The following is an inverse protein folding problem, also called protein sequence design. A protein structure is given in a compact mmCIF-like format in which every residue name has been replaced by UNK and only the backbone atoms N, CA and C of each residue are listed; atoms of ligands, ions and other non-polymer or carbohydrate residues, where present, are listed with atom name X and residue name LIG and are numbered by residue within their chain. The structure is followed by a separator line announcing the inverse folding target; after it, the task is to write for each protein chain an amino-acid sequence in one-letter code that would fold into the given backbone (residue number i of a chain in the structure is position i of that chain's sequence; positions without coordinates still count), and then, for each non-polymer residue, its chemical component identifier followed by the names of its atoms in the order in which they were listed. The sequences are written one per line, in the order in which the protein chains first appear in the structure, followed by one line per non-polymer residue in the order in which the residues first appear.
data_IF_229798857636
#
_entry.id   IF_229798857636
#
_cell.length_a   1.000
_cell.length_b   1.000
_cell.length_c   1.000
_cell.angle_alpha   90.00
_cell.angle_beta   90.00
_cell.angle_gamma   90.00
#
_symmetry.space_group_name_H-M   'P 1'
#
loop_
_entity.id
_entity.type
_entity.pdbx_description
1 polymer ?
#
# COMPACT_ATOMS: atom_id res chain seq x y z
N UNK A 1 5.77 -31.03 -9.47
CA UNK A 1 6.55 -30.38 -9.09
C UNK A 1 8.13 -30.56 -9.60
N UNK A 2 8.52 -30.63 -10.78
CA UNK A 2 9.43 -31.23 -11.52
C UNK A 2 10.52 -30.69 -11.58
N UNK A 3 10.86 -29.26 -11.12
CA UNK A 3 11.83 -28.47 -11.20
C UNK A 3 11.68 -27.54 -9.90
N UNK A 4 11.43 -27.95 -8.89
CA UNK A 4 11.58 -27.00 -7.64
C UNK A 4 10.76 -25.70 -7.13
N UNK A 5 10.70 -24.80 -8.65
CA UNK A 5 10.74 -23.60 -8.60
C UNK A 5 10.12 -23.20 -9.68
N UNK A 6 9.39 -22.20 -9.85
CA UNK A 6 8.55 -21.83 -11.04
C UNK A 6 9.34 -20.59 -11.95
N UNK A 7 9.80 -20.37 -12.97
CA UNK A 7 10.45 -19.45 -13.88
C UNK A 7 9.57 -17.79 -13.86
N UNK A 8 8.16 -17.96 -13.66
CA UNK A 8 7.26 -16.72 -13.65
C UNK A 8 6.67 -16.99 -12.04
N UNK A 9 5.71 -15.79 -11.84
CA UNK A 9 5.12 -16.11 -10.59
C UNK A 9 3.66 -16.84 -10.44
N UNK A 10 3.71 -17.52 -9.48
CA UNK A 10 2.92 -18.53 -8.95
C UNK A 10 1.87 -18.05 -8.31
N UNK A 11 2.13 -17.19 -7.60
CA UNK A 11 0.97 -16.84 -6.53
C UNK A 11 -0.50 -16.54 -6.34
N UNK A 12 -0.74 -16.19 -7.74
CA UNK A 12 -1.96 -16.14 -8.01
C UNK A 12 -2.77 -17.66 -8.19
N UNK A 13 -2.38 -18.03 -8.48
CA UNK A 13 -2.55 -19.59 -8.45
C UNK A 13 -2.19 -20.88 -7.26
N UNK A 14 -2.08 -20.22 -6.37
CA UNK A 14 -1.47 -20.17 -4.95
C UNK A 14 -3.28 -20.47 -4.22
N UNK A 15 -4.00 -21.45 -4.02
CA UNK A 15 -5.44 -21.33 -3.49
C UNK A 15 -5.38 -20.83 -1.71
N UNK A 16 -4.07 -21.21 -1.10
CA UNK A 16 -3.69 -20.97 -0.04
C UNK A 16 -4.00 -19.33 0.30
N UNK A 17 -3.61 -18.37 -0.40
CA UNK A 17 -3.75 -17.29 -0.35
C UNK A 17 -5.03 -16.71 -0.01
N UNK A 18 -6.27 -17.59 0.02
CA UNK A 18 -7.36 -16.87 0.02
C UNK A 18 -7.56 -17.15 2.13
N UNK A 19 -6.74 -17.93 2.58
CA UNK A 19 -6.81 -18.01 4.21
C UNK A 19 -8.41 -19.26 4.59
N UNK A 20 -8.45 -19.37 5.66
CA UNK A 20 -10.14 -19.64 5.78
C UNK A 20 -10.67 -19.27 6.09
N UNK A 21 -11.35 -18.23 5.47
CA UNK A 21 -12.22 -17.73 5.06
C UNK A 21 -13.24 -18.12 3.99
N UNK A 22 -12.33 -18.58 3.08
CA UNK A 22 -12.55 -19.12 1.60
C UNK A 22 -13.22 -20.66 1.91
N UNK A 23 -14.45 -21.34 2.55
CA UNK A 23 -14.56 -22.09 2.47
C UNK A 23 -15.61 -22.71 1.45
N UNK A 24 -15.58 -23.93 1.88
CA UNK A 24 -16.16 -24.33 0.30
C UNK A 24 -17.63 -23.96 -0.18
N UNK A 25 -18.67 -23.65 0.49
CA UNK A 25 -19.83 -22.90 0.15
C UNK A 25 -19.30 -21.54 -0.58
N UNK A 26 -18.31 -20.44 0.19
CA UNK A 26 -17.97 -19.15 -0.39
C UNK A 26 -17.64 -19.52 -1.58
N UNK A 27 -16.60 -20.89 -1.82
CA UNK A 27 -15.79 -21.17 -3.51
C UNK A 27 -17.18 -21.16 -4.48
N UNK A 28 -17.99 -21.97 -4.06
CA UNK A 28 -19.11 -22.63 -4.94
C UNK A 28 -19.75 -21.29 -5.24
N UNK A 29 -20.01 -20.72 -3.94
CA UNK A 29 -21.01 -19.21 -4.76
C UNK A 29 -20.42 -18.25 -5.47
N UNK A 30 -18.50 -18.27 -5.10
CA UNK A 30 -18.09 -17.07 -6.16
C UNK A 30 -17.59 -17.72 -7.55
N UNK A 31 -17.56 -19.11 -7.60
CA UNK A 31 -17.62 -20.01 -9.04
C UNK A 31 -18.41 -19.91 -9.90
N UNK A 32 -19.90 -19.50 -9.25
CA UNK A 32 -21.20 -19.59 -9.71
C UNK A 32 -21.31 -18.01 -10.59
N UNK A 33 -20.71 -17.06 -9.74
CA UNK A 33 -20.73 -15.75 -10.13
C UNK A 33 -19.32 -15.45 -11.52
N UNK A 34 -18.26 -16.45 -11.24
CA UNK A 34 -17.08 -16.35 -12.43
C UNK A 34 -17.79 -16.88 -13.34
N UNK A 35 -18.67 -17.86 -12.99
CA UNK A 35 -18.99 -19.24 -14.62
C UNK A 35 -19.88 -17.89 -15.01
N UNK A 36 -20.75 -17.09 -14.69
CA UNK A 36 -21.42 -16.51 -15.34
C UNK A 36 -21.02 -15.00 -16.24
N UNK A 37 -20.32 -14.72 -15.51
CA UNK A 37 -19.43 -13.35 -16.04
C UNK A 37 -18.40 -14.13 -17.00
N UNK A 38 -17.69 -15.20 -17.32
CA UNK A 38 -16.44 -15.67 -18.37
C UNK A 38 -16.50 -15.60 -19.12
N UNK A 39 -17.78 -14.86 -20.16
CA UNK A 39 -17.79 -14.22 -21.34
C UNK A 39 -17.40 -12.92 -21.65
N UNK A 40 -17.45 -12.41 -20.43
CA UNK A 40 -17.73 -10.44 -20.35
C UNK A 40 -16.34 -10.12 -20.24
N UNK A 41 -15.99 -9.12 -20.94
CA UNK A 41 -14.89 -8.27 -20.95
C UNK A 41 -15.28 -7.38 -19.68
N UNK A 42 -14.61 -7.56 -18.27
CA UNK A 42 -15.37 -6.95 -17.13
C UNK A 42 -14.24 -5.54 -17.25
N UNK A 43 -14.91 -4.57 -17.11
CA UNK A 43 -14.60 -2.98 -16.84
C UNK A 43 -13.90 -3.10 -15.71
N UNK A 44 -13.01 -2.21 -16.18
CA UNK A 44 -11.43 -1.54 -14.85
C UNK A 44 -12.20 -1.56 -14.04
N UNK A 45 -11.34 -2.11 -12.53
CA UNK A 45 -11.78 -2.38 -11.20
C UNK A 45 -13.48 -2.58 -11.01
N UNK A 46 -13.53 -3.62 -11.95
CA UNK A 46 -14.90 -4.72 -11.67
C UNK A 46 -15.09 -5.40 -10.19
N UNK A 47 -16.00 -5.18 -9.53
CA UNK A 47 -16.49 -5.91 -8.45
C UNK A 47 -17.33 -7.24 -8.27
N UNK A 48 -16.42 -8.10 -7.67
CA UNK A 48 -17.42 -9.03 -7.63
C UNK A 48 -17.83 -9.05 -6.14
N UNK A 49 -19.31 -9.38 -6.04
CA UNK A 49 -20.27 -8.83 -5.30
C UNK A 49 -20.83 -10.46 -4.39
N UNK A 50 -20.65 -11.29 -4.86
CA UNK A 50 -21.50 -12.53 -4.52
C UNK A 50 -20.48 -13.16 -3.23
N UNK A 51 -21.12 -13.61 -2.27
CA UNK A 51 -20.41 -14.40 -0.67
C UNK A 51 -20.09 -13.30 -0.22
N UNK A 52 -20.54 -11.55 -0.14
CA UNK A 52 -20.11 -10.23 0.80
C UNK A 52 -21.00 -10.31 0.97
N UNK A 53 -20.84 -9.37 2.98
CA UNK A 53 -19.17 -9.34 3.11
C UNK A 53 -18.83 -10.53 3.91
N UNK A 54 -17.76 -10.76 4.26
CA UNK A 54 -17.24 -12.02 5.03
C UNK A 54 -16.16 -11.51 6.00
N UNK A 55 -14.97 -10.11 5.91
CA UNK A 55 -14.45 -9.88 6.96
C UNK A 55 -14.74 -8.26 7.30
N UNK A 56 -15.91 -7.92 7.59
CA UNK A 56 -16.31 -6.42 7.32
C UNK A 56 -15.45 -6.07 8.74
N UNK A 57 -14.79 -4.57 8.57
CA UNK A 57 -14.19 -4.09 9.43
C UNK A 57 -15.36 -3.50 10.64
N UNK A 58 -14.75 -3.60 12.06
CA UNK A 58 -15.63 -3.04 13.03
C UNK A 58 -16.20 -1.30 12.64
N UNK A 59 -15.75 -0.82 11.76
CA UNK A 59 -16.38 0.54 11.02
C UNK A 59 -17.12 0.05 9.87
N UNK A 60 -17.37 -1.47 9.55
CA UNK A 60 -18.24 -1.14 8.21
C UNK A 60 -19.41 -0.38 7.61
N UNK A 61 -20.47 -0.53 9.07
CA UNK A 61 -21.55 -0.02 8.38
C UNK A 61 -21.95 1.53 9.07
N UNK A 62 -20.93 1.97 10.14
CA UNK A 62 -20.47 3.76 9.92
C UNK A 62 -20.24 4.30 8.29
N UNK A 63 -19.19 3.28 7.61
CA UNK A 63 -18.75 4.14 6.91
C UNK A 63 -19.75 3.88 5.56
N UNK A 64 -20.38 2.72 5.91
CA UNK A 64 -21.74 2.36 4.40
C UNK A 64 -22.86 3.37 4.67
N UNK A 65 -23.28 4.26 6.07
CA UNK A 65 -24.09 5.10 6.26
C UNK A 65 -23.55 6.74 5.92
N UNK A 66 -22.36 6.71 5.96
CA UNK A 66 -21.16 7.84 5.49
C UNK A 66 -20.96 7.82 3.72
N UNK A 67 -21.76 6.82 3.36
CA UNK A 67 -21.57 6.82 1.71
C UNK A 67 -20.68 5.71 0.84
N UNK A 68 -19.60 5.13 1.69
CA UNK A 68 -18.44 4.25 1.25
C UNK A 68 -19.28 3.45 0.51
N UNK A 69 -18.84 3.05 -0.69
CA UNK A 69 -18.54 1.89 -2.18
C UNK A 69 -17.43 0.87 -1.51
N UNK A 70 -17.83 -0.26 -1.13
CA UNK A 70 -16.73 -1.16 -0.95
C UNK A 70 -15.86 -2.06 -2.16
N UNK A 71 -15.01 -2.44 -2.25
CA UNK A 71 -14.43 -3.14 -2.61
C UNK A 71 -14.03 -4.41 -1.53
N UNK A 72 -13.62 -5.52 -2.19
CA UNK A 72 -13.51 -7.31 -1.72
C UNK A 72 -11.46 -7.43 -1.69
N UNK A 73 -11.35 -7.08 -0.72
CA UNK A 73 -9.48 -7.52 -0.87
C UNK A 73 -9.10 -8.71 0.08
N UNK A 74 -9.25 -10.27 -0.39
CA UNK A 74 -9.30 -10.99 0.04
C UNK A 74 -9.47 -11.32 1.73
N UNK A 75 -11.10 -11.04 1.07
CA UNK A 75 -12.45 -11.07 2.20
C UNK A 75 -12.45 -9.94 2.76
N UNK A 76 -11.14 -9.08 2.88
CA UNK A 76 -11.95 -7.95 3.86
C UNK A 76 -12.81 -6.74 3.06
N UNK A 77 -13.60 -6.14 3.46
CA UNK A 77 -13.98 -5.07 2.75
C UNK A 77 -13.41 -3.55 3.04
N UNK A 78 -13.18 -3.46 2.38
CA UNK A 78 -12.11 -1.87 2.21
C UNK A 78 -13.33 -0.61 1.17
N UNK A 79 -13.14 0.51 2.12
CA UNK A 79 -13.59 1.20 1.30
C UNK A 79 -12.73 1.92 0.07
N UNK A 80 -13.87 2.28 -0.93
CA UNK A 80 -13.00 2.91 -2.60
C UNK A 80 -13.03 3.91 -2.87
N UNK A 81 -14.40 4.96 -2.33
CA UNK A 81 -14.96 5.80 -2.22
C UNK A 81 -16.26 5.97 -1.56
N UNK A 82 -16.21 7.25 -1.62
CA UNK A 82 -17.70 7.59 -0.69
C UNK A 82 -18.35 8.33 -2.12
N UNK A 83 -19.37 8.25 -1.77
CA UNK A 83 -20.80 8.58 -2.77
C UNK A 83 -21.36 9.94 -1.90
N UNK A 84 -21.56 11.22 -2.25
CA UNK A 84 -21.66 12.68 -2.07
C UNK A 84 -22.50 13.39 -3.31
N UNK A 85 -23.02 14.10 -2.72
CA UNK A 85 -23.50 15.41 -3.87
C UNK A 85 -24.66 14.44 -5.01
N UNK A 86 -25.63 13.78 -4.56
CA UNK A 86 -26.04 13.15 -4.86
C UNK A 86 -25.97 12.13 -5.87
N UNK A 87 -24.42 11.29 -5.74
CA UNK A 87 -23.76 10.15 -6.97
C UNK A 87 -24.70 9.31 -6.06
N UNK A 88 -25.30 7.88 -6.81
CA UNK A 88 -25.33 7.40 -6.08
C UNK A 88 -24.71 6.15 -5.34
N UNK A 89 -24.61 5.60 -4.55
CA UNK A 89 -23.87 4.70 -3.57
C UNK A 89 -23.74 3.08 -4.10
N UNK A 90 -22.96 3.40 -5.19
CA UNK A 90 -22.49 1.92 -6.26
C UNK A 90 -21.59 1.63 -6.84
N UNK A 91 -21.29 1.12 -7.50
CA UNK A 91 -20.03 1.11 -8.66
C UNK A 91 -20.56 1.77 -9.80
N UNK A 92 -19.85 2.40 -10.45
CA UNK A 92 -20.60 3.33 -11.60
C UNK A 92 -19.06 2.68 -11.91
N UNK A 93 -19.30 1.70 -13.34
CA UNK A 93 -18.20 1.20 -14.60
C UNK A 93 -18.09 1.91 -15.54
N UNK A 94 -16.69 2.38 -15.66
CA UNK A 94 -16.56 2.90 -17.13
C UNK A 94 -14.85 2.85 -17.83
N UNK A 95 -14.74 3.01 -18.97
CA UNK A 95 -13.70 2.56 -19.72
C UNK A 95 -12.92 4.66 -19.26
N UNK A 96 -13.67 5.09 -19.08
CA UNK A 96 -13.56 6.74 -18.86
C UNK A 96 -13.94 7.16 -17.84
N UNK A 97 -12.83 8.44 -17.46
CA UNK A 97 -13.12 9.48 -15.82
C UNK A 97 -14.62 9.42 -15.80
N UNK A 98 -15.62 9.50 -14.84
CA UNK A 98 -17.01 9.49 -14.63
C UNK A 98 -16.99 10.18 -13.66
N UNK A 99 -18.13 10.29 -12.64
CA UNK A 99 -18.73 10.65 -11.59
C UNK A 99 -17.53 10.41 -10.18
N UNK A 100 -17.07 9.32 -10.15
CA UNK A 100 -16.23 8.82 -9.02
C UNK A 100 -14.75 9.55 -9.25
N UNK A 101 -14.33 9.68 -10.35
CA UNK A 101 -13.27 10.47 -10.49
C UNK A 101 -13.25 12.01 -9.96
N UNK A 102 -14.37 12.48 -9.89
CA UNK A 102 -14.77 13.64 -9.29
C UNK A 102 -14.80 13.65 -7.52
N UNK A 103 -15.70 12.09 -7.70
CA UNK A 103 -15.63 12.49 -5.51
C UNK A 103 -13.96 12.39 -5.35
N UNK A 104 -13.15 11.17 -6.08
CA UNK A 104 -12.11 10.35 -5.21
C UNK A 104 -11.06 12.64 -5.61
N UNK A 105 -11.42 13.18 -6.55
CA UNK A 105 -10.47 14.48 -6.45
C UNK A 105 -11.20 15.58 -5.60
N UNK A 106 -12.48 15.22 -4.57
CA UNK A 106 -12.60 15.91 -3.82
C UNK A 106 -12.12 14.95 -2.28
N UNK A 107 -12.34 14.01 -2.21
CA UNK A 107 -11.25 13.53 -1.33
C UNK A 107 -9.70 13.58 -1.02
N UNK A 108 -9.23 13.61 -2.14
CA UNK A 108 -7.60 13.94 -2.42
C UNK A 108 -7.63 15.12 -1.53
N UNK A 109 -8.99 16.24 -1.84
CA UNK A 109 -8.50 17.77 -1.74
C UNK A 109 -8.57 17.74 -0.09
N UNK A 110 -9.61 17.22 0.25
CA UNK A 110 -10.01 17.21 1.64
C UNK A 110 -8.77 16.67 2.71
N UNK A 111 -7.88 15.71 2.05
CA UNK A 111 -6.60 15.45 2.66
C UNK A 111 -5.80 16.35 2.56
N UNK A 112 -5.41 16.91 1.41
CA UNK A 112 -4.42 17.72 1.10
C UNK A 112 -4.69 19.34 1.86
N UNK A 113 -5.62 19.24 2.35
CA UNK A 113 -6.24 20.72 2.49
C UNK A 113 -6.36 21.15 4.15
N UNK A 114 -7.03 19.81 4.37
CA UNK A 114 -7.57 19.51 6.06
C UNK A 114 -7.43 18.20 6.41
N UNK A 115 -8.08 17.49 6.85
CA UNK A 115 -7.44 15.69 7.34
C UNK A 115 -8.73 15.32 6.88
N UNK A 116 -8.02 13.71 6.88
CA UNK A 116 -8.85 12.71 5.88
C UNK A 116 -8.80 11.34 6.96
N UNK A 117 -9.43 10.89 7.21
CA UNK A 117 -9.71 9.53 7.81
C UNK A 117 -9.86 8.02 6.77
N UNK A 118 -8.90 7.14 6.54
CA UNK A 118 -9.14 5.73 5.90
C UNK A 118 -9.60 4.55 7.21
N UNK A 119 -10.04 4.18 6.86
CA UNK A 119 -9.71 2.28 7.04
C UNK A 119 -9.40 1.52 6.60
N UNK A 120 -8.04 1.38 7.20
CA UNK A 120 -6.92 0.35 6.35
C UNK A 120 -6.62 -0.66 7.24
N UNK A 121 -7.77 -1.12 7.99
CA UNK A 121 -8.15 -2.53 8.12
C UNK A 121 -8.00 -3.89 8.04
N UNK A 122 -8.04 -3.96 6.80
CA UNK A 122 -7.50 -4.62 5.64
C UNK A 122 -6.21 -5.00 5.47
N UNK A 123 -5.06 -4.29 5.87
CA UNK A 123 -3.81 -4.54 6.01
C UNK A 123 -3.77 -5.95 6.96
N UNK A 124 -2.68 -7.04 6.77
CA UNK A 124 -2.45 -8.02 7.24
C UNK A 124 -1.71 -7.42 8.58
N UNK A 125 -1.43 -7.49 9.57
CA UNK A 125 -0.95 -7.54 11.33
C UNK A 125 -0.58 -8.86 11.66
N UNK A 126 0.74 -8.75 11.68
CA UNK A 126 1.34 -10.38 12.72
C UNK A 126 2.36 -9.84 13.75
N UNK A 127 2.02 -9.78 14.95
CA UNK A 127 2.86 -9.74 15.71
C UNK A 127 3.78 -11.41 16.18
N UNK A 128 5.47 -10.90 16.33
CA UNK A 128 6.56 -11.56 16.21
C UNK A 128 7.17 -11.23 17.83
N UNK A 129 7.14 -12.30 18.80
CA UNK A 129 7.79 -12.20 20.14
C UNK A 129 8.59 -13.73 20.05
N UNK A 130 9.05 -13.42 20.74
CA UNK A 130 10.71 -15.03 21.75
C UNK A 130 11.74 -14.45 21.73
N UNK A 131 12.55 -14.89 22.66
CA UNK A 131 14.32 -14.99 23.00
C UNK A 131 14.67 -15.31 21.85
N UNK A 132 15.25 -13.72 21.10
CA UNK A 132 16.11 -14.27 19.58
C UNK A 132 15.18 -14.14 18.58
N UNK A 133 13.97 -13.35 18.54
CA UNK A 133 13.14 -12.67 17.42
C UNK A 133 13.92 -11.69 16.76
N UNK A 134 14.88 -11.08 17.71
CA UNK A 134 15.64 -9.75 16.82
C UNK A 134 16.28 -10.53 15.76
N UNK A 135 17.37 -11.70 16.36
CA UNK A 135 18.49 -12.54 14.97
C UNK A 135 17.55 -12.86 13.91
N UNK A 136 16.37 -13.63 14.25
CA UNK A 136 15.83 -14.24 13.35
C UNK A 136 15.20 -13.57 12.25
N UNK A 137 14.14 -12.48 12.52
CA UNK A 137 14.03 -11.02 11.78
C UNK A 137 15.36 -10.62 11.27
N UNK A 138 15.99 -10.25 11.93
CA UNK A 138 17.06 -9.48 11.03
C UNK A 138 17.82 -10.34 9.85
N UNK A 139 17.84 -11.68 9.88
CA UNK A 139 18.01 -12.52 8.54
C UNK A 139 16.71 -12.57 7.77
N UNK A 140 15.16 -12.11 8.14
CA UNK A 140 14.61 -12.13 6.73
C UNK A 140 14.23 -10.63 6.33
N UNK A 141 14.86 -9.62 7.02
CA UNK A 141 14.47 -8.24 6.68
C UNK A 141 15.75 -8.03 5.94
N UNK A 142 15.55 -6.93 4.35
CA UNK A 142 16.82 -6.89 3.99
C UNK A 142 17.40 -4.85 4.66
N UNK A 143 16.98 -5.14 5.40
CA UNK A 143 17.23 -3.61 6.26
C UNK A 143 17.50 -3.75 7.73
N UNK A 144 18.74 -2.84 8.03
CA UNK A 144 18.45 -2.89 10.06
C UNK A 144 17.11 -3.00 10.39
N UNK A 145 16.86 -3.73 11.30
CA UNK A 145 15.41 -3.70 11.92
C UNK A 145 15.93 -2.52 13.43
N UNK A 146 14.58 -2.14 13.59
CA UNK A 146 14.92 -0.81 15.03
C UNK A 146 15.67 -1.12 16.26
N UNK A 147 16.35 -0.35 16.41
CA UNK A 147 17.77 -0.57 17.60
C UNK A 147 16.48 -0.56 19.07
N UNK A 148 15.91 0.69 19.12
CA UNK A 148 14.76 0.76 20.45
C UNK A 148 13.53 0.85 19.88
N UNK A 149 12.91 0.66 21.16
CA UNK A 149 11.64 0.38 21.27
C UNK A 149 10.81 1.51 20.45
N UNK A 150 9.77 1.49 19.88
CA UNK A 150 8.59 2.39 19.12
C UNK A 150 9.44 2.82 17.52
N UNK A 151 10.43 1.96 17.30
CA UNK A 151 11.45 2.48 15.70
C UNK A 151 10.65 2.03 15.20
N UNK A 152 10.53 2.53 13.73
CA UNK A 152 9.75 1.76 12.68
C UNK A 152 10.63 1.49 11.21
N UNK A 153 10.28 0.89 10.46
CA UNK A 153 11.26 0.65 9.44
C UNK A 153 10.03 0.34 8.60
N UNK A 154 10.45 0.63 7.00
CA UNK A 154 9.91 0.17 5.40
C UNK A 154 10.92 -1.30 5.52
N UNK A 155 11.03 -2.32 4.93
CA UNK A 155 11.84 -3.04 4.31
C UNK A 155 11.12 -4.29 3.43
N UNK A 156 12.04 -4.87 3.09
CA UNK A 156 11.72 -6.42 2.18
C UNK A 156 12.29 -7.53 2.24
N UNK A 157 11.22 -8.22 2.45
CA UNK A 157 11.29 -10.11 2.60
C UNK A 157 11.69 -10.48 1.06
N UNK A 158 13.14 -10.75 0.68
CA UNK A 158 13.66 -11.62 -0.43
C UNK A 158 12.97 -13.48 -0.41
N UNK A 159 13.19 -13.75 -1.65
CA UNK A 159 13.53 -15.32 -1.56
C UNK A 159 14.96 -15.12 -2.24
N UNK A 160 15.40 -16.80 -2.18
CA UNK A 160 17.02 -16.85 -2.07
C UNK A 160 17.74 -16.45 -3.77
N UNK A 161 16.68 -15.41 -4.96
CA UNK A 161 16.92 -15.13 -5.65
C UNK A 161 17.36 -13.75 -6.03
N UNK A 162 16.91 -12.93 -4.96
CA UNK A 162 17.03 -11.54 -4.51
C UNK A 162 16.11 -10.51 -4.78
N UNK A 163 14.92 -11.74 -5.06
CA UNK A 163 13.60 -10.88 -5.36
C UNK A 163 12.89 -10.86 -4.82
N UNK A 164 11.92 -9.90 -4.82
CA UNK A 164 10.81 -9.00 -3.58
C UNK A 164 9.62 -10.24 -3.22
N UNK A 165 9.94 -10.61 -2.25
CA UNK A 165 8.59 -11.71 -1.41
C UNK A 165 7.50 -10.64 -1.44
N UNK A 166 7.55 -9.86 -0.56
CA UNK A 166 6.92 -8.67 0.30
C UNK A 166 7.48 -7.37 1.05
N UNK A 167 6.72 -6.74 0.74
CA UNK A 167 7.41 -5.17 1.58
C UNK A 167 6.83 -5.54 2.12
N UNK A 168 7.16 -4.86 3.92
CA UNK A 168 6.69 -4.82 4.94
C UNK A 168 7.20 -3.93 6.20
N UNK A 169 6.70 -3.26 6.91
CA UNK A 169 6.74 -2.56 7.76
C UNK A 169 7.13 -3.16 9.04
N UNK A 170 8.24 -2.85 9.54
CA UNK A 170 8.60 -3.88 10.69
C UNK A 170 8.81 -2.04 12.20
N UNK A 171 7.35 -2.44 13.43
CA UNK A 171 8.05 -2.27 14.17
C UNK A 171 8.61 -2.53 15.52
N UNK A 172 9.40 -1.99 16.27
CA UNK A 172 9.36 -2.56 17.26
C UNK A 172 8.98 -2.23 18.40
N UNK A 173 7.80 -2.84 19.37
CA UNK A 173 6.93 -2.32 20.09
C UNK A 173 7.63 -2.29 21.27
N UNK A 174 8.46 -3.37 21.89
CA UNK A 174 9.17 -3.79 23.27
C UNK A 174 9.96 -4.52 23.25
N UNK A 175 11.39 -4.82 23.63
CA UNK A 175 12.64 -5.24 23.68
C UNK A 175 12.85 -6.62 22.74
N UNK A 176 12.01 -7.70 22.59
CA UNK A 176 11.65 -9.12 21.73
C UNK A 176 10.43 -8.63 21.18
N UNK A 177 9.57 -8.01 21.25
CA UNK A 177 8.38 -7.75 20.81
C UNK A 177 8.46 -7.17 19.44
N UNK A 178 8.24 -7.54 17.81
CA UNK A 178 7.73 -6.84 17.12
C UNK A 178 6.39 -6.84 16.00
N UNK A 179 6.30 -6.37 15.82
CA UNK A 179 4.61 -5.92 14.68
C UNK A 179 5.03 -5.57 13.09
N UNK A 180 4.12 -6.54 12.50
CA UNK A 180 4.88 -6.24 11.35
C UNK A 180 3.36 -6.22 10.72
N UNK A 181 3.54 -4.56 9.70
CA UNK A 181 2.42 -4.88 8.48
C UNK A 181 2.54 -5.16 6.90
N UNK A 182 1.72 -5.31 6.66
CA UNK A 182 1.91 -6.18 5.06
C UNK A 182 0.44 -5.43 4.90
N UNK A 183 0.27 -5.33 3.39
CA UNK A 183 -0.85 -5.66 2.03
C UNK A 183 -1.31 -7.01 2.24
N UNK A 184 -2.56 -7.02 2.75
CA UNK A 184 -3.87 -8.08 2.61
C UNK A 184 -3.61 -8.79 2.33
N UNK A 185 -2.99 -9.13 0.46
CA UNK A 185 -2.66 -9.97 -0.31
C UNK A 185 -1.74 -11.17 0.44
N UNK A 186 -1.01 -10.64 1.63
CA UNK A 186 0.48 -10.98 1.63
C UNK A 186 0.18 -11.87 2.80
N UNK A 187 -0.65 -12.10 3.65
CA UNK A 187 -1.18 -12.48 4.66
C UNK A 187 -0.46 -14.04 5.08
N UNK A 188 -1.02 -14.57 4.19
CA UNK A 188 -0.71 -16.43 3.99
C UNK A 188 0.50 -16.72 4.19
N UNK A 189 1.47 -15.76 3.38
CA UNK A 189 2.59 -15.49 2.60
C UNK A 189 3.67 -15.21 3.31
N UNK A 190 3.41 -14.14 4.41
CA UNK A 190 4.30 -13.91 5.67
C UNK A 190 4.28 -14.87 6.67
N UNK A 191 3.29 -15.15 6.95
CA UNK A 191 2.69 -16.60 8.07
C UNK A 191 4.04 -17.71 7.28
N UNK A 192 3.83 -18.35 6.00
CA UNK A 192 4.52 -19.04 5.76
C UNK A 192 6.03 -18.82 5.26
N UNK A 193 6.57 -17.39 5.15
CA UNK A 193 7.82 -16.84 5.22
C UNK A 193 8.89 -17.42 6.88
N UNK A 194 7.69 -16.26 7.85
CA UNK A 194 8.10 -16.82 9.13
C UNK A 194 8.28 -18.45 9.80
N UNK A 195 7.05 -19.10 9.47
CA UNK A 195 7.08 -20.27 9.44
C UNK A 195 8.41 -21.24 9.11
N UNK A 196 8.91 -21.04 8.01
CA UNK A 196 9.84 -21.69 7.35
C UNK A 196 11.56 -21.29 7.43
N UNK A 197 11.53 -20.07 7.41
CA UNK A 197 12.41 -19.39 7.94
C UNK A 197 13.06 -18.78 9.26
N UNK A 198 12.20 -18.50 10.03
CA UNK A 198 12.11 -17.62 11.52
C UNK A 198 13.11 -18.45 12.28
N UNK A 199 12.94 -20.11 12.08
CA UNK A 199 13.37 -21.17 13.20
C UNK A 199 12.90 -21.21 14.28
N UNK A 200 13.37 -21.68 15.48
CA UNK A 200 12.53 -22.57 16.73
C UNK A 200 12.86 -21.59 17.43
N UNK A 201 11.73 -21.13 18.60
CA UNK A 201 11.67 -20.11 19.20
C UNK A 201 10.86 -18.82 19.23
N UNK A 202 10.14 -18.79 17.98
CA UNK A 202 9.63 -17.23 17.33
C UNK A 202 7.86 -17.87 17.76
N UNK A 203 7.10 -16.99 18.85
CA UNK A 203 6.08 -17.27 18.48
C UNK A 203 5.25 -16.10 17.68
N UNK A 204 4.55 -16.17 16.68
CA UNK A 204 4.11 -15.70 15.85
C UNK A 204 2.44 -15.51 15.95
N UNK A 205 1.71 -14.58 16.13
CA UNK A 205 0.89 -14.19 16.40
C UNK A 205 -0.28 -13.48 15.04
N UNK A 206 -1.03 -13.68 14.78
CA UNK A 206 -1.98 -13.20 13.45
C UNK A 206 -3.03 -12.25 14.11
N UNK A 207 -2.64 -11.19 13.71
CA UNK A 207 -3.51 -10.07 14.41
C UNK A 207 -5.01 -9.45 13.31
N UNK A 208 -4.28 -9.72 12.30
CA UNK A 208 -5.03 -9.64 11.16
C UNK A 208 -6.69 -8.96 11.64
N UNK A 209 -7.53 -10.52 12.23
CA UNK A 209 -8.79 -10.19 12.38
C UNK A 209 -9.18 -9.56 13.56
N UNK A 210 -8.11 -9.41 14.91
CA UNK A 210 -8.58 -9.05 15.69
C UNK A 210 -8.13 -7.96 16.41
N UNK A 211 -7.56 -7.38 15.06
CA UNK A 211 -6.86 -5.45 15.26
C UNK A 211 -7.60 -4.90 14.16
N UNK A 212 -8.00 -3.72 14.36
CA UNK A 212 -8.40 -3.06 13.21
C UNK A 212 -7.60 -2.01 12.85
N UNK A 213 -7.08 -0.89 12.14
CA UNK A 213 -6.43 0.07 11.76
C UNK A 213 -7.25 1.34 10.78
N UNK A 214 -6.62 2.68 11.42
CA UNK A 214 -7.30 3.82 10.72
C UNK A 214 -6.11 4.30 10.35
N UNK A 215 -5.96 4.90 8.94
CA UNK A 215 -5.36 6.58 8.68
C UNK A 215 -5.59 7.61 9.01
N UNK A 216 -4.26 8.63 10.15
CA UNK A 216 -5.39 9.60 10.42
C UNK A 216 -4.59 10.88 9.58
N UNK A 217 -4.47 11.12 8.27
CA UNK A 217 -3.68 12.39 7.51
C UNK A 217 -4.14 13.23 6.84
N UNK A 218 -3.89 14.39 6.65
CA UNK A 218 -3.47 15.72 6.46
C UNK A 218 -3.17 17.04 7.38
N UNK A 219 -3.00 17.92 6.58
CA UNK A 219 -1.79 19.52 7.18
C UNK A 219 -3.35 19.42 8.87
N UNK A 220 -4.27 19.37 9.31
CA UNK A 220 -4.66 19.17 10.25
C UNK A 220 -4.86 17.68 11.20
N UNK A 221 -4.07 16.94 10.76
CA UNK A 221 -4.21 15.71 11.61
C UNK A 221 -3.69 15.72 13.28
N UNK A 222 -3.17 16.85 13.02
CA UNK A 222 -2.00 17.11 14.42
C UNK A 222 -3.20 17.46 15.28
N UNK A 223 -3.78 18.51 14.97
CA UNK A 223 -5.00 19.25 15.52
C UNK A 223 -5.96 18.40 16.30
N UNK A 224 -6.42 17.44 15.22
CA UNK A 224 -7.26 16.50 15.27
C UNK A 224 -7.22 16.02 16.35
N UNK A 225 -6.03 15.25 16.46
CA UNK A 225 -5.21 13.93 17.37
C UNK A 225 -5.14 14.17 18.68
N UNK A 226 -4.62 16.31 19.22
CA UNK A 226 -4.14 16.29 19.91
C UNK A 226 -5.52 16.65 20.81
N UNK A 227 -6.49 16.95 20.15
CA UNK A 227 -7.71 16.89 20.91
C UNK A 227 -8.38 15.43 21.53
N UNK A 228 -8.15 14.39 21.53
CA UNK A 228 -8.31 13.03 21.77
C UNK A 228 -7.46 12.40 22.45
N UNK A 229 -6.00 12.84 23.08
CA UNK A 229 -4.93 12.64 23.25
C UNK A 229 -4.32 13.25 24.22
N UNK A 230 -3.62 12.86 24.89
CA UNK A 230 -3.02 13.56 25.99
C UNK A 230 -1.32 13.46 25.46
N UNK A 231 -0.81 12.33 24.56
CA UNK A 231 0.40 12.24 24.26
C UNK A 231 0.83 13.19 23.91
N UNK A 232 2.07 13.56 23.66
CA UNK A 232 2.82 15.15 22.93
C UNK A 232 3.06 14.32 21.51
N UNK A 233 2.55 14.83 20.17
CA UNK A 233 2.28 15.36 19.31
C UNK A 233 3.48 15.92 18.60
N UNK A 234 4.20 16.54 19.15
CA UNK A 234 5.18 17.36 18.27
C UNK A 234 6.46 16.73 17.51
N UNK A 235 7.57 17.26 17.15
CA UNK A 235 9.15 16.39 16.21
C UNK A 235 9.39 16.26 17.32
N UNK A 236 9.44 16.55 18.51
CA UNK A 236 10.24 16.18 19.66
C UNK A 236 9.61 14.82 20.39
N UNK A 237 8.65 14.71 20.86
CA UNK A 237 8.13 14.32 21.04
C UNK A 237 7.64 12.76 21.01
N UNK A 238 6.99 12.81 19.49
CA UNK A 238 6.64 11.86 18.00
C UNK A 238 7.11 11.73 17.03
N UNK A 239 8.50 11.37 17.01
CA UNK A 239 9.57 11.58 15.68
C UNK A 239 9.01 11.10 14.39
N UNK A 240 8.97 11.30 13.44
CA UNK A 240 9.02 10.75 12.00
C UNK A 240 9.17 8.99 12.25
N UNK A 241 8.72 8.43 11.47
CA UNK A 241 9.09 6.81 11.84
C UNK A 241 9.27 6.29 12.86
N UNK A 242 8.04 6.67 14.31
CA UNK A 242 8.09 6.30 15.25
C UNK A 242 6.77 5.15 15.36
N UNK A 243 6.76 4.77 17.00
CA UNK A 243 5.25 4.21 17.17
C UNK A 243 5.24 4.40 18.70
N UNK A 244 3.95 4.81 19.16
CA UNK A 244 3.76 4.88 20.60
C UNK A 244 2.50 4.61 20.95
N UNK A 245 2.16 3.90 21.90
CA UNK A 245 0.91 3.84 22.81
C UNK A 245 0.34 5.14 23.16
N UNK A 246 -0.90 4.84 22.59
CA UNK A 246 -1.33 6.45 23.04
C UNK A 246 -2.97 5.85 23.93
N UNK A 247 -3.58 6.89 24.60
CA UNK A 247 -5.02 6.37 24.69
C UNK A 247 -5.70 7.55 23.78
N UNK A 248 -6.85 7.24 23.35
CA UNK A 248 -8.39 7.76 22.67
C UNK A 248 -9.24 7.26 23.23
N UNK A 249 -10.01 7.86 23.48
CA UNK A 249 -11.59 7.34 24.15
C UNK A 249 -11.39 6.37 25.18
N UNK A 250 -10.35 6.57 25.99
CA UNK A 250 -10.25 5.47 26.79
C UNK A 250 -9.78 4.24 26.36
N UNK A 251 -9.50 4.43 25.37
CA UNK A 251 -8.70 3.16 24.92
C UNK A 251 -7.02 3.22 24.21
N UNK A 252 -6.40 2.27 24.77
CA UNK A 252 -4.31 2.07 24.38
C UNK A 252 -4.41 1.76 22.72
N UNK A 253 -4.26 2.33 21.91
CA UNK A 253 -4.13 2.10 20.42
C UNK A 253 -2.42 2.68 20.05
N UNK A 254 -1.78 2.00 19.18
CA UNK A 254 -0.32 2.23 18.73
C UNK A 254 -0.60 2.97 17.51
N UNK A 255 -0.07 4.09 17.82
CA UNK A 255 0.01 5.25 16.88
C UNK A 255 1.54 5.50 16.26
N UNK A 256 1.46 5.01 14.82
CA UNK A 256 2.54 4.95 13.71
C UNK A 256 2.83 6.71 13.56
N UNK A 257 3.89 7.09 13.55
CA UNK A 257 3.93 8.33 12.88
C UNK A 257 4.65 7.83 11.24
N UNK A 258 3.73 8.06 10.46
CA UNK A 258 3.77 7.58 8.67
C UNK A 258 2.59 7.87 7.98
N UNK A 259 3.11 8.21 6.80
CA UNK A 259 2.11 8.65 5.73
C UNK A 259 2.70 7.94 4.52
N UNK A 260 1.50 7.28 3.51
CA UNK A 260 0.97 6.68 2.39
C UNK A 260 0.77 7.89 1.59
N UNK A 261 -0.31 8.40 1.80
CA UNK A 261 -0.89 9.63 1.16
C UNK A 261 0.23 10.62 1.11
N UNK A 262 1.49 10.90 1.97
CA UNK A 262 2.42 11.75 1.75
C UNK A 262 2.14 12.94 2.65
N UNK A 263 1.26 13.71 3.30
CA UNK A 263 0.94 14.27 4.28
C UNK A 263 1.72 14.07 5.91
N UNK A 264 1.42 14.78 6.52
CA UNK A 264 1.37 14.77 8.30
C UNK A 264 0.23 13.80 8.29
N UNK A 265 0.96 12.84 9.23
CA UNK A 265 -0.41 11.85 9.45
C UNK A 265 0.10 10.71 10.73
N UNK A 266 -0.93 9.66 11.30
CA UNK A 266 -0.62 8.80 11.64
C UNK A 266 -1.38 7.26 11.67
N UNK A 267 -0.92 5.95 11.40
CA UNK A 267 -1.84 5.01 11.33
C UNK A 267 -1.59 4.53 13.35
N UNK A 268 -3.30 4.30 13.32
CA UNK A 268 -3.82 4.03 14.78
C UNK A 268 -4.08 2.38 14.49
N UNK A 269 -3.29 1.49 15.58
CA UNK A 269 -3.79 0.31 15.53
C UNK A 269 -3.90 -0.01 17.14
N UNK A 270 -5.03 -0.86 17.03
CA UNK A 270 -5.71 -1.67 18.12
C UNK A 270 -6.66 -2.81 17.63
N UNK A 271 -6.91 -3.17 19.04
CA UNK A 271 -8.46 -3.83 18.59
C UNK A 271 -9.50 -3.77 18.04
N UNK A 272 -10.01 -4.76 17.38
CA UNK A 272 -11.05 -4.25 16.63
C UNK A 272 -12.31 -3.56 17.46
N UNK A 273 -12.44 -4.15 18.76
CA UNK A 273 -13.77 -3.91 19.54
C UNK A 273 -13.86 -2.71 19.89
N UNK A 274 -12.51 -2.01 20.24
CA UNK A 274 -12.23 -0.58 20.07
C UNK A 274 -12.36 0.10 19.39
N UNK A 275 -11.85 0.27 18.21
CA UNK A 275 -11.96 1.17 16.92
C UNK A 275 -13.10 1.99 16.64
N UNK A 276 -14.13 1.85 16.69
CA UNK A 276 -15.61 2.42 16.69
C UNK A 276 -15.55 3.71 17.27
N UNK A 277 -15.44 3.31 18.54
CA UNK A 277 -15.02 4.29 19.83
C UNK A 277 -13.99 5.18 18.88
N UNK A 278 -12.55 5.52 18.86
CA UNK A 278 -11.49 5.88 18.33
C UNK A 278 -11.88 6.58 16.99
N UNK A 279 -12.64 6.09 16.12
CA UNK A 279 -13.22 6.71 15.17
C UNK A 279 -14.05 7.88 15.29
N UNK A 280 -15.09 7.87 16.38
CA UNK A 280 -16.22 8.59 16.59
C UNK A 280 -15.62 9.89 17.06
N UNK A 281 -14.43 9.44 18.29
CA UNK A 281 -13.81 10.31 18.73
C UNK A 281 -12.73 11.20 17.99
N UNK A 282 -12.31 10.35 17.50
CA UNK A 282 -11.80 11.59 15.91
C UNK A 282 -12.52 12.18 15.18
N UNK A 283 -13.55 11.63 14.89
CA UNK A 283 -14.39 12.07 13.80
C UNK A 283 -15.13 13.16 14.28
N UNK A 284 -15.68 13.31 15.76
CA UNK A 284 -16.11 14.34 16.41
C UNK A 284 -14.97 15.73 16.74
N UNK A 285 -13.79 15.41 17.02
CA UNK A 285 -12.87 16.29 17.07
C UNK A 285 -12.35 17.42 15.40
N UNK A 286 -12.71 15.96 14.83
CA UNK A 286 -12.30 16.56 13.25
C UNK A 286 -13.08 17.70 12.42
N UNK A 287 -14.54 17.21 13.05
CA UNK A 287 -15.57 18.11 12.34
C UNK A 287 -15.27 19.70 12.03
N UNK A 288 -14.32 20.43 13.29
CA UNK A 288 -14.06 21.93 13.15
C UNK A 288 -12.57 22.05 12.25
N UNK A 289 -12.18 21.21 12.19
CA UNK A 289 -11.43 20.85 11.21
C UNK A 289 -11.59 20.57 9.67
N UNK A 290 -12.71 20.24 9.50
CA UNK A 290 -12.97 19.24 8.36
C UNK A 290 -12.74 18.31 7.78
N UNK A 291 -12.86 17.66 8.59
CA UNK A 291 -12.20 15.95 8.54
C UNK A 291 -13.19 15.48 7.04
N UNK A 292 -12.60 14.35 7.02
CA UNK A 292 -13.59 13.90 5.70
C UNK A 292 -13.02 11.60 5.54
N UNK A 293 -13.75 11.14 5.08
CA UNK A 293 -13.77 9.67 4.98
C UNK A 293 -12.58 9.83 3.43
N UNK A 294 -11.98 9.47 3.41
CA UNK A 294 -11.52 8.94 1.54
C UNK A 294 -10.84 7.64 1.54
N UNK A 295 -11.50 6.90 0.73
CA UNK A 295 -11.26 5.52 -0.22
C UNK A 295 -9.72 5.09 -0.48
N UNK A 296 -9.53 3.94 -1.10
CA UNK A 296 -8.11 3.59 -1.82
C UNK A 296 -7.93 4.31 -2.98
N UNK A 297 -9.25 4.54 -3.46
CA UNK A 297 -8.69 5.43 -5.40
C UNK A 297 -7.95 6.37 -4.53
N UNK A 298 -8.37 7.46 -3.65
CA UNK A 298 -7.96 8.49 -3.46
C UNK A 298 -6.67 8.11 -2.71
N UNK A 299 -6.56 7.19 -2.03
CA UNK A 299 -5.16 6.55 -1.48
C UNK A 299 -3.95 6.63 -2.45
N UNK A 300 -4.25 5.60 -3.75
CA UNK A 300 -3.56 5.35 -4.56
C UNK A 300 -2.81 6.64 -5.55
N UNK A 301 -3.93 7.44 -5.71
CA UNK A 301 -3.95 8.69 -6.46
C UNK A 301 -2.67 9.63 -5.51
N UNK A 302 -2.84 9.89 -4.31
CA UNK A 302 -1.84 10.28 -3.26
C UNK A 302 -0.87 9.86 -3.12
N UNK A 303 -0.61 8.67 -3.28
CA UNK A 303 0.92 7.73 -3.74
C UNK A 303 1.27 7.62 -4.45
N UNK A 304 0.92 7.82 -5.89
CA UNK A 304 1.29 7.82 -7.43
C UNK A 304 1.84 9.47 -6.73
N UNK A 305 1.19 10.70 -6.86
CA UNK A 305 2.02 11.84 -6.75
C UNK A 305 3.03 11.75 -5.77
N UNK A 306 3.32 10.82 -4.62
CA UNK A 306 4.24 10.98 -3.41
C UNK A 306 5.31 9.92 -4.16
N UNK A 307 5.18 9.32 -5.58
CA UNK A 307 6.06 8.22 -6.15
C UNK A 307 6.59 6.97 -5.60
N UNK A 308 5.35 7.16 -4.53
CA UNK A 308 5.24 5.52 -3.21
C UNK A 308 5.17 4.39 -3.98
N UNK A 309 5.83 3.30 -4.61
CA UNK A 309 5.52 1.90 -5.04
C UNK A 309 4.65 1.21 -4.14
N UNK A 310 3.92 0.05 -4.74
CA UNK A 310 2.94 -0.36 -4.29
C UNK A 310 3.10 -2.12 -4.85
N UNK A 311 1.98 -2.99 -4.59
CA UNK A 311 2.14 -4.31 -5.01
C UNK A 311 2.44 -3.88 -6.41
N UNK A 312 1.85 -3.56 -7.43
CA UNK A 312 1.74 -3.71 -8.84
C UNK A 312 3.33 -3.75 -9.31
N UNK A 313 4.42 -3.08 -8.73
CA UNK A 313 5.92 -2.64 -8.77
C UNK A 313 6.77 -3.49 -7.96
N UNK A 314 6.48 -4.15 -6.77
CA UNK A 314 7.31 -4.89 -5.81
C UNK A 314 6.96 -6.49 -5.96
N UNK A 315 7.16 -7.24 -6.83
CA UNK A 315 6.62 -8.53 -7.29
C UNK A 315 7.93 -9.48 -6.92
N UNK A 316 7.62 -10.88 -6.87
CA UNK A 316 8.76 -11.46 -7.07
C UNK A 316 9.39 -11.86 -8.35
N UNK A 317 9.34 -10.91 -9.53
CA UNK A 317 9.69 -11.07 -10.49
C UNK A 317 10.74 -10.38 -11.12
N UNK A 318 10.67 -9.30 -9.93
CA UNK A 318 11.87 -8.41 -9.95
C UNK A 318 12.97 -8.12 -8.28
N UNK A 319 14.36 -7.71 -8.84
CA UNK A 319 14.67 -7.10 -7.77
C UNK A 319 14.79 -5.94 -7.23
N UNK A 320 15.64 -5.74 -5.84
CA UNK A 320 15.42 -4.49 -5.30
C UNK A 320 16.18 -3.42 -6.25
N UNK A 321 17.26 -3.18 -7.08
CA UNK A 321 17.37 -2.12 -7.94
C UNK A 321 16.77 -2.23 -9.12
N UNK A 322 16.03 -3.09 -9.40
CA UNK A 322 15.25 -3.18 -10.88
C UNK A 322 14.01 -2.47 -10.45
N UNK A 323 13.44 -2.67 -8.98
CA UNK A 323 12.62 -2.02 -8.49
C UNK A 323 12.72 -0.49 -7.80
N UNK A 324 13.61 -0.43 -8.26
CA UNK A 324 14.51 1.54 -7.50
C UNK A 324 14.09 1.60 -6.57
N UNK A 325 14.32 0.87 -5.27
CA UNK A 325 13.48 0.70 -3.64
C UNK A 325 15.09 0.52 -2.98
N UNK A 326 16.44 0.42 -3.14
CA UNK A 326 17.78 0.40 -2.83
C UNK A 326 18.14 1.24 -1.44
N UNK A 327 16.70 2.56 -1.13
CA UNK A 327 16.93 3.01 -0.31
C UNK A 327 17.06 2.20 1.17
N UNK A 328 15.88 1.50 0.97
CA UNK A 328 15.12 0.88 2.17
C UNK A 328 16.03 -0.20 2.47
N UNK A 329 17.27 -0.96 1.55
CA UNK A 329 18.20 -2.25 1.95
C UNK A 329 19.60 -1.45 2.83
N UNK A 330 19.86 -2.28 4.11
CA UNK A 330 21.11 -2.20 4.36
C UNK A 330 21.64 -3.51 4.45
N UNK A 331 22.52 -3.75 3.19
CA UNK A 331 23.65 -4.37 2.89
C UNK A 331 25.23 -4.65 3.79
N UNK A 332 25.12 -3.91 5.04
CA UNK A 332 25.86 -3.96 6.53
C UNK A 332 25.12 -4.63 7.47
N UNK A 333 24.03 -4.65 7.58
CA UNK A 333 23.68 -5.48 8.65
C UNK A 333 23.96 -7.51 8.95
N UNK A 334 24.70 -7.64 8.28
CA UNK A 334 24.95 -9.16 8.23
C UNK A 334 24.31 -9.89 7.13
N UNK A 335 24.13 -11.37 7.54
CA UNK A 335 23.75 -11.77 6.11
C UNK A 335 21.59 -11.96 6.20
N UNK A 336 21.05 -11.82 4.95
CA UNK A 336 20.01 -12.19 5.09
C UNK A 336 19.32 -12.78 3.53
N UNK A 337 18.57 -13.48 3.54
CA UNK A 337 17.99 -14.46 2.05
C UNK A 337 18.07 -13.36 1.11
N UNK A 338 18.52 -14.01 0.28
CA UNK A 338 18.81 -13.13 -1.04
C UNK A 338 20.06 -12.16 -0.86
N UNK A 339 20.69 -12.09 0.01
CA UNK A 339 21.52 -11.18 0.32
C UNK A 339 22.72 -10.84 -0.87
N UNK A 340 23.42 -12.18 -0.79
CA UNK A 340 24.24 -11.74 -2.04
C UNK A 340 23.91 -11.47 -3.76
N UNK A 341 22.63 -12.43 -3.84
CA UNK A 341 22.20 -11.97 -5.24
C UNK A 341 21.49 -10.11 -5.68
N UNK A 342 21.11 -9.58 -4.35
CA UNK A 342 20.87 -8.04 -4.33
C UNK A 342 22.33 -7.94 -4.54
N UNK A 343 23.35 -7.80 -3.85
CA UNK A 343 24.93 -7.63 -4.22
C UNK A 343 25.23 -7.74 -5.65
N UNK A 344 25.06 -8.71 -6.34
CA UNK A 344 25.03 -8.80 -7.75
C UNK A 344 24.16 -7.79 -8.41
N UNK A 345 22.85 -7.91 -8.07
CA UNK A 345 21.54 -6.94 -8.70
C UNK A 345 22.31 -5.87 -9.00
N UNK A 346 22.58 -5.59 -7.86
CA UNK A 346 23.40 -3.63 -7.50
C UNK A 346 24.82 -3.64 -8.74
N UNK A 347 25.72 -4.91 -8.40
CA UNK A 347 26.70 -4.62 -9.68
C UNK A 347 26.13 -4.57 -10.95
N UNK A 348 25.01 -5.07 -11.26
CA UNK A 348 24.56 -5.15 -12.64
C UNK A 348 23.76 -3.49 -13.05
N UNK A 349 23.37 -3.50 -12.02
CA UNK A 349 22.59 -1.38 -11.91
C UNK A 349 23.42 -0.63 -12.45
N UNK A 350 24.98 -0.82 -11.58
CA UNK A 350 26.32 -0.16 -11.57
C UNK A 350 26.70 -0.04 -13.20
N UNK A 351 26.84 -1.45 -13.64
CA UNK A 351 27.65 -1.58 -14.82
C UNK A 351 26.74 -1.63 -16.05
N UNK A 352 25.36 -0.84 -16.03
CA UNK A 352 24.36 -0.56 -16.67
C UNK A 352 23.68 -1.89 -17.87
N UNK A 353 23.79 -3.20 -16.78
CA UNK A 353 23.88 -4.37 -17.64
C UNK A 353 22.20 -4.71 -16.82
N UNK A 354 21.44 -4.12 -16.31
CA UNK A 354 20.01 -4.38 -15.97
C UNK A 354 18.87 -4.74 -17.20
N UNK A 355 18.33 -5.88 -16.95
CA UNK A 355 17.19 -5.91 -18.19
C UNK A 355 16.10 -4.47 -17.99
N UNK A 356 15.58 -3.95 -17.16
CA UNK A 356 14.68 -3.37 -16.45
C UNK A 356 14.88 -2.34 -15.62
N UNK A 357 14.26 -1.39 -15.61
CA UNK A 357 14.24 -0.34 -14.42
C UNK A 357 12.91 0.02 -14.42
N UNK A 358 12.47 0.21 -12.61
CA UNK A 358 10.88 1.07 -12.57
C UNK A 358 11.41 2.15 -12.83
N UNK A 359 10.52 3.01 -13.92
CA UNK A 359 10.72 4.39 -14.23
C UNK A 359 9.43 4.97 -13.66
N UNK A 360 9.30 6.16 -13.05
CA UNK A 360 7.76 7.02 -12.82
C UNK A 360 8.14 7.96 -13.99
N UNK A 361 6.49 8.23 -14.53
CA UNK A 361 6.26 8.49 -15.59
C UNK A 361 5.21 9.97 -15.39
N UNK A 362 4.88 10.78 -16.09
CA UNK A 362 3.88 11.78 -16.01
C UNK A 362 3.84 11.44 -17.03
N UNK A 363 2.07 11.24 -17.74
CA UNK A 363 1.37 11.18 -19.04
C UNK A 363 0.51 12.48 -19.29
N UNK A 364 0.66 13.03 -20.44
CA UNK A 364 -0.63 13.66 -20.65
C UNK A 364 -1.88 13.30 -20.41
N UNK A 365 -2.79 14.28 -19.54
CA UNK A 365 -3.95 14.11 -19.16
C UNK A 365 -5.17 14.41 -20.24
N UNK A 366 -4.90 15.13 -20.85
CA UNK A 366 -5.90 15.40 -22.25
C UNK A 366 -6.97 13.90 -22.60
N UNK A 367 -6.92 12.96 -22.11
CA UNK A 367 -7.81 11.84 -22.65
C UNK A 367 -8.89 11.77 -21.72
N UNK A 368 -9.79 11.41 -22.12
CA UNK A 368 -11.03 10.58 -21.30
C UNK A 368 -10.58 9.79 -20.15
N UNK A 369 -10.14 8.98 -21.32
CA UNK A 369 -10.05 7.73 -19.90
C UNK A 369 -8.25 7.41 -19.16
N UNK A 370 -8.37 7.29 -18.23
CA UNK A 370 -6.61 6.64 -17.56
C UNK A 370 -6.71 5.50 -17.78
N UNK A 371 -4.58 5.01 -17.70
CA UNK A 371 -4.29 3.52 -17.60
C UNK A 371 -4.88 3.04 -16.55
N UNK A 372 -4.31 1.40 -16.58
CA UNK A 372 -5.08 0.61 -15.48
C UNK A 372 -3.32 -0.19 -15.18
N UNK A 373 -2.60 -0.04 -15.87
CA UNK A 373 -1.21 -0.76 -15.92
C UNK A 373 -1.35 -1.65 -17.02
N UNK A 374 -0.21 -2.21 -17.58
CA UNK A 374 -0.12 -3.00 -18.50
C UNK A 374 0.02 -2.09 -20.14
N UNK A 375 -0.01 -0.88 -19.87
CA UNK A 375 -0.05 -0.10 -20.95
C UNK A 375 1.06 0.03 -21.63
N UNK A 376 1.31 -0.42 -23.06
CA UNK A 376 2.81 -0.29 -23.95
C UNK A 376 3.74 1.10 -23.52
N UNK A 377 4.76 0.87 -23.38
CA UNK A 377 5.70 2.58 -23.19
C UNK A 377 6.31 2.23 -24.24
N UNK A 378 6.55 2.95 -24.98
CA UNK A 378 6.93 3.43 -26.53
C UNK A 378 8.61 5.00 -26.69
N UNK A 379 9.08 4.42 -27.16
CA UNK A 379 10.57 5.31 -27.02
C UNK A 379 11.50 5.55 -28.28
N UNK A 380 11.42 6.53 -29.47
CA UNK A 380 11.54 6.19 -31.12
C UNK A 380 10.52 5.24 -31.77
N UNK A 381 9.52 5.28 -31.47
CA UNK A 381 8.43 4.33 -32.39
C UNK A 381 8.71 2.48 -31.74
N UNK A 382 9.22 2.17 -31.01
CA UNK A 382 9.49 0.87 -30.20
C UNK A 382 9.00 1.01 -28.99
N UNK A 383 8.82 -0.53 -28.96
CA UNK A 383 8.07 -0.59 -27.39
C UNK A 383 9.41 -1.08 -26.14
N UNK A 384 9.38 -0.10 -25.21
CA UNK A 384 10.91 -0.02 -24.62
C UNK A 384 10.18 -0.76 -23.07
N UNK A 385 8.76 -1.06 -22.78
CA UNK A 385 8.23 -1.59 -21.90
C UNK A 385 7.15 -1.01 -21.61
N UNK A 386 6.50 -1.34 -20.40
CA UNK A 386 4.76 -1.68 -19.90
C UNK A 386 4.51 -0.95 -18.14
N UNK A 387 3.38 -0.14 -18.73
CA UNK A 387 3.28 0.17 -16.92
C UNK A 387 2.57 -0.44 -15.78
N UNK A 388 3.17 -0.87 -14.75
CA UNK A 388 2.71 -1.45 -13.48
C UNK A 388 1.48 -0.68 -12.67
N UNK A 389 1.23 0.56 -12.57
CA UNK A 389 0.49 1.14 -11.98
C UNK A 389 0.31 2.53 -12.53
N UNK A 390 -1.11 2.74 -13.08
CA UNK A 390 -1.51 4.47 -13.24
C UNK A 390 -2.72 5.05 -12.17
N UNK A 391 -1.99 6.34 -12.09
CA UNK A 391 -3.43 6.67 -11.59
C UNK A 391 -3.15 8.18 -11.74
N UNK A 392 -4.84 9.29 -12.17
CA UNK A 392 -4.44 10.75 -11.89
C UNK A 392 -3.69 11.12 -10.55
N UNK A 393 -3.16 11.83 -10.56
CA UNK A 393 -2.24 12.82 -9.57
C UNK A 393 -3.63 13.98 -9.51
N UNK A 394 -4.74 13.84 -8.74
CA UNK A 394 -5.57 15.21 -8.22
C UNK A 394 -4.87 16.23 -8.09
N UNK A 395 -3.88 16.29 -7.55
CA UNK A 395 -3.28 17.51 -6.98
C UNK A 395 -2.19 18.45 -7.93
N UNK A 396 -2.01 17.07 -8.80
CA UNK A 396 -0.94 17.97 -9.79
C UNK A 396 -1.45 17.93 -11.29
N UNK A 397 -2.34 17.51 -11.33
CA UNK A 397 -3.33 17.56 -12.70
C UNK A 397 -2.87 16.95 -13.94
N UNK A 398 -2.39 15.44 -13.60
CA UNK A 398 -1.45 14.63 -14.52
C UNK A 398 -1.85 13.28 -13.87
N UNK A 399 -1.85 12.42 -15.33
CA UNK A 399 -2.04 10.74 -15.15
C UNK A 399 -0.41 10.72 -14.77
N UNK A 400 -0.17 9.72 -13.46
CA UNK A 400 1.00 9.30 -13.19
C UNK A 400 1.22 7.72 -13.15
N UNK A 401 2.19 7.12 -13.56
CA UNK A 401 2.84 6.09 -13.33
C UNK A 401 3.64 5.27 -13.51
N UNK A 402 3.85 4.07 -12.84
CA UNK A 402 5.37 3.38 -13.03
C UNK A 402 4.67 2.57 -13.92
N UNK A 403 6.51 2.38 -14.84
CA UNK A 403 6.73 1.55 -15.60
C UNK A 403 8.45 1.04 -15.32
N UNK A 404 8.18 -0.31 -15.97
CA UNK A 404 9.04 -1.17 -15.79
C UNK A 404 9.44 -1.12 -17.69
N UNK A 405 10.25 0.09 -17.83
CA UNK A 405 11.44 -0.02 -19.11
C UNK A 405 12.59 -0.37 -19.02
N UNK A 406 13.20 -0.21 -20.66
CA UNK A 406 14.53 -0.47 -20.96
C UNK A 406 15.52 0.54 -20.03
N UNK A 407 16.81 0.43 -19.46
CA UNK A 407 17.46 1.29 -18.73
C UNK A 407 17.81 2.87 -19.56
N UNK A 408 17.83 2.42 -21.07
CA UNK A 408 18.70 3.12 -21.86
C UNK A 408 17.45 4.07 -22.21
N UNK A 409 16.11 4.07 -21.98
CA UNK A 409 14.92 5.34 -22.14
C UNK A 409 14.32 5.17 -20.47
N UNK A 410 15.15 5.55 -19.58
CA UNK A 410 14.77 5.47 -18.11
C UNK A 410 15.43 6.91 -17.59
N UNK A 411 15.94 7.62 -18.78
CA UNK A 411 17.21 8.75 -17.79
C UNK A 411 15.75 9.85 -17.33
N UNK A 412 15.77 10.52 -16.34
CA UNK A 412 15.02 11.72 -16.33
C UNK A 412 14.66 12.81 -17.29
N UNK A 413 13.42 13.04 -17.25
CA UNK A 413 13.18 14.28 -19.22
C UNK A 413 13.43 13.27 -20.39
N UNK A 414 13.62 12.28 -20.30
CA UNK A 414 13.23 11.70 -21.60
C UNK A 414 11.73 11.51 -21.76
N UNK A 415 11.51 11.72 -22.91
CA UNK A 415 10.39 11.83 -23.75
C UNK A 415 9.93 10.15 -24.30
N UNK A 416 8.76 10.18 -24.16
CA UNK A 416 8.28 8.61 -24.21
C UNK A 416 6.66 8.62 -24.65
N UNK A 417 5.91 7.87 -24.88
CA UNK A 417 4.90 7.39 -25.60
C UNK A 417 4.40 6.63 -24.52
N UNK A 418 3.08 6.84 -24.17
CA UNK A 418 1.94 5.52 -23.27
C UNK A 418 1.00 5.41 -24.12
N UNK A 419 0.40 4.29 -24.68
CA UNK A 419 -0.87 3.96 -25.62
C UNK A 419 -1.63 3.75 -25.01
N UNK A 420 -2.42 4.48 -23.90
CA UNK A 420 -3.71 4.64 -23.41
C UNK A 420 -5.06 4.39 -24.08
N UNK A 421 -5.66 3.10 -24.27
CA UNK A 421 -6.95 2.70 -24.90
C UNK A 421 -7.07 3.00 -26.91
N UNK A 422 -5.80 2.49 -27.05
CA UNK A 422 -5.25 2.92 -27.94
C UNK A 422 -4.73 4.30 -29.14
N UNK A 423 -4.76 4.92 -27.62
CA UNK A 423 -3.89 6.17 -28.22
C UNK A 423 -3.11 6.53 -27.22
N UNK A 424 -1.61 6.98 -28.28
CA UNK A 424 -0.22 7.43 -28.09
C UNK A 424 -0.76 8.69 -27.09
N UNK A 425 0.08 8.66 -25.95
CA UNK A 425 -0.04 9.79 -25.13
C UNK A 425 1.10 10.55 -24.55
N UNK A 426 2.06 11.54 -25.06
CA UNK A 426 2.89 12.01 -25.08
C UNK A 426 3.17 11.70 -22.68
N UNK A 427 4.28 11.24 -22.89
CA UNK A 427 4.67 10.88 -21.06
C UNK A 427 6.54 11.62 -21.22
N UNK A 428 7.00 11.70 -20.02
CA UNK A 428 8.00 12.72 -19.23
C UNK A 428 8.88 11.21 -18.25
N UNK A 429 9.96 11.23 -18.12
CA UNK A 429 10.26 10.33 -17.58
C UNK A 429 10.54 11.43 -15.87
N UNK A 430 10.45 11.25 -14.88
CA UNK A 430 10.40 11.99 -13.98
C UNK A 430 11.50 11.62 -12.76
N UNK A 431 12.33 12.50 -12.41
CA UNK A 431 13.38 12.28 -11.25
C UNK A 431 12.76 12.27 -10.24
N UNK A 432 11.59 12.79 -9.45
CA UNK A 432 11.28 13.26 -8.41
C UNK A 432 9.82 12.70 -8.41
N UNK A 433 9.65 12.80 -7.31
CA UNK A 433 8.04 12.64 -6.87
C UNK A 433 7.62 14.34 -7.28
N UNK A 434 6.04 13.92 -7.92
CA UNK A 434 5.26 14.80 -8.54
C UNK A 434 4.55 15.81 -7.47
N UNK A 435 4.34 15.47 -5.81
CA UNK A 435 4.16 15.91 -5.17
C UNK A 435 5.05 16.30 -3.80
N UNK A 436 5.21 17.16 -3.48
CA UNK A 436 6.62 17.60 -2.07
C UNK A 436 7.57 16.41 -2.29
N UNK A 437 8.55 16.53 -3.12
CA UNK A 437 9.54 15.78 -3.50
C UNK A 437 10.72 15.77 -2.72
N UNK A 438 11.13 16.63 -1.94
CA UNK A 438 12.15 16.55 -0.77
C UNK A 438 11.07 16.05 0.76
N UNK A 439 9.67 15.32 0.57
CA UNK A 439 9.17 14.80 1.47
C UNK A 439 9.34 15.40 2.92
N UNK A 440 8.68 16.94 2.96
CA UNK A 440 8.67 17.93 3.81
C UNK A 440 7.12 17.56 5.04
N UNK A 441 6.17 17.78 3.68
CA UNK A 441 4.85 17.52 4.63
C UNK A 441 4.84 16.71 5.75
N UNK A 442 5.23 15.45 5.48
CA UNK A 442 4.75 14.22 6.48
C UNK A 442 5.60 14.58 8.17
N UNK A 443 6.61 15.59 7.68
CA UNK A 443 8.00 15.98 8.98
C UNK A 443 7.59 17.29 9.19
N UNK A 444 7.14 18.29 8.72
CA UNK A 444 6.45 19.39 9.44
C UNK A 444 5.97 19.02 11.11
N UNK A 445 6.66 20.11 11.77
CA UNK A 445 6.14 20.60 13.27
C UNK A 445 4.79 21.06 13.38
N UNK A 446 3.47 21.35 12.13
CA UNK A 446 2.71 22.09 12.23
C UNK A 446 2.73 23.49 11.56
#
# INVERSE_FOLDING_TARGET
MVHGAADISMREFDPRRFGDYATKDWQVIKAKEDYCLRHEIPFPHFNRLAGRPIKPSPLYDRLKDAGAVFEEVYGHERPRWFARDGVAQQDHYSFCRNEVHVMVGTEVAAVRNNVGTMDITAFTKVEVTGTGSAEALQRLVANRLPRKDGGVILTHLLNRRGRIEIEVTVIRLAGDRYYLVCAAFFEQRLLDHLANHGGDGLTVINRSTGWAALALQGPKSRAVLAEVTDAPLDNAGFRWLSARQIGIAGHDVWALRMSYAGELGWELHGPAENMLAVYDALWAAGEAHGIANYGSFAMNAMRMEKGFKGAGELTNEVTLPEADVMRFVNLETGDFIGRDETIASQQAAEAGTMPWICAYLAIDADGKADGHGGEAVMHDGRVVGSTSSVAYGHSVGKVLAFAYIKPEAAAPGTALEVVVMNEARKSVVLGEAAWDPQNLLPRTDG
#
